data_IF_082810549506
#
_entry.id   IF_082810549506
#
_cell.length_a   1.000
_cell.length_b   1.000
_cell.length_c   1.000
_cell.angle_alpha   90.00
_cell.angle_beta   90.00
_cell.angle_gamma   90.00
#
_symmetry.space_group_name_H-M   'P 1'
#
loop_
_entity.id
_entity.type
_entity.pdbx_description
1 polymer ?
#
# COMPACT_ATOMS: atom_id res chain seq x y z
N UNK A 1 14.51 45.58 7.99
CA UNK A 1 13.12 44.41 8.04
C UNK A 1 13.05 43.72 9.21
N UNK A 2 12.02 43.77 9.65
CA UNK A 2 12.05 43.24 11.07
C UNK A 2 11.68 41.65 10.70
N UNK A 3 12.53 40.94 11.50
CA UNK A 3 12.54 39.56 11.60
C UNK A 3 11.40 38.59 11.77
N UNK A 4 11.02 38.09 10.33
CA UNK A 4 9.93 37.19 11.01
C UNK A 4 9.60 36.15 11.13
N UNK A 5 8.90 35.16 12.15
CA UNK A 5 9.37 34.27 12.25
C UNK A 5 9.37 32.82 11.36
N UNK A 6 10.08 32.29 11.67
CA UNK A 6 10.50 31.09 10.51
C UNK A 6 8.93 30.53 9.90
N UNK A 7 7.93 30.17 10.92
CA UNK A 7 6.75 30.13 10.27
C UNK A 7 5.61 30.31 8.90
N UNK A 8 6.38 32.04 8.93
CA UNK A 8 5.91 33.09 8.07
C UNK A 8 6.23 32.32 6.80
N UNK A 9 7.47 31.70 6.89
CA UNK A 9 7.95 31.36 5.24
C UNK A 9 7.88 30.35 5.12
N UNK A 10 7.07 29.35 5.68
CA UNK A 10 6.11 28.06 5.31
C UNK A 10 5.18 28.43 4.41
N UNK A 11 4.91 27.16 3.19
CA UNK A 11 3.71 27.55 2.75
C UNK A 11 2.15 27.04 3.56
N UNK A 12 1.36 28.09 3.31
CA UNK A 12 0.02 28.40 4.27
C UNK A 12 -0.65 26.90 4.66
N UNK A 13 -0.40 25.88 4.06
CA UNK A 13 -0.92 24.38 3.99
C UNK A 13 -0.14 23.70 5.24
N UNK A 14 1.45 24.13 5.33
CA UNK A 14 2.04 23.24 5.64
C UNK A 14 1.28 22.93 7.75
N UNK A 15 0.60 24.36 7.75
CA UNK A 15 0.17 24.20 9.34
C UNK A 15 -0.42 23.55 9.74
N UNK A 16 -1.40 22.55 8.37
CA UNK A 16 -2.34 21.73 8.76
C UNK A 16 -1.97 20.44 8.50
N UNK A 17 -0.90 20.40 7.34
CA UNK A 17 -0.52 19.12 7.06
C UNK A 17 -0.30 18.22 7.88
N UNK A 18 -0.48 16.72 8.03
CA UNK A 18 -0.22 16.02 8.75
C UNK A 18 1.19 15.22 8.50
N UNK A 19 1.39 15.12 9.92
CA UNK A 19 3.28 14.07 10.10
C UNK A 19 2.77 12.69 9.80
N UNK A 20 3.01 11.50 8.79
CA UNK A 20 2.70 10.44 9.06
C UNK A 20 3.73 9.94 10.10
N UNK A 21 3.19 9.23 10.99
CA UNK A 21 3.71 8.84 12.47
C UNK A 21 4.46 7.25 11.50
N UNK A 22 5.49 6.98 12.33
CA UNK A 22 6.25 5.94 12.36
C UNK A 22 7.10 5.61 13.20
N UNK A 23 6.51 5.98 14.68
CA UNK A 23 7.30 5.79 15.50
C UNK A 23 6.87 4.19 16.75
N UNK A 24 6.11 3.29 16.02
CA UNK A 24 6.23 2.15 16.43
C UNK A 24 6.51 1.56 15.52
N UNK A 25 7.83 1.72 14.42
CA UNK A 25 8.63 1.14 14.06
C UNK A 25 9.68 1.04 14.29
N UNK A 26 10.21 2.36 15.39
CA UNK A 26 11.38 2.78 16.28
C UNK A 26 11.26 1.13 17.50
N UNK A 27 10.45 1.44 18.33
CA UNK A 27 9.73 0.61 18.80
C UNK A 27 9.81 -0.76 18.50
N UNK A 28 9.82 -1.62 17.36
CA UNK A 28 9.77 -2.64 17.17
C UNK A 28 10.98 -3.20 16.79
N UNK A 29 11.81 -2.38 16.27
CA UNK A 29 13.40 -3.14 16.14
C UNK A 29 14.04 -2.66 17.38
N UNK A 30 13.56 -2.66 18.04
CA UNK A 30 14.81 -2.28 19.74
C UNK A 30 13.75 -3.39 20.47
N UNK A 31 12.96 -4.16 20.26
CA UNK A 31 12.07 -5.03 20.60
C UNK A 31 11.57 -6.37 19.75
N UNK A 32 12.70 -6.87 19.25
CA UNK A 32 12.89 -8.04 17.72
C UNK A 32 12.25 -9.19 18.88
N UNK A 33 11.84 -9.36 19.78
CA UNK A 33 11.10 -10.33 20.48
C UNK A 33 9.57 -10.80 20.17
N UNK A 34 8.90 -9.66 19.76
CA UNK A 34 8.02 -8.75 19.61
C UNK A 34 7.51 -9.72 18.32
N UNK A 35 6.57 -9.85 18.39
CA UNK A 35 5.56 -10.47 16.61
C UNK A 35 5.37 -9.07 16.16
N UNK A 36 5.85 -8.66 14.66
CA UNK A 36 5.47 -7.82 13.80
C UNK A 36 4.21 -7.56 13.03
N UNK A 37 3.29 -8.02 13.61
CA UNK A 37 1.98 -8.81 12.48
C UNK A 37 1.07 -6.95 12.18
N UNK A 38 1.86 -6.21 11.89
CA UNK A 38 1.03 -4.57 12.04
C UNK A 38 1.12 -3.90 10.50
N UNK A 39 2.25 -3.93 9.52
CA UNK A 39 2.86 -3.54 8.65
C UNK A 39 2.25 -3.94 7.26
N UNK A 40 2.05 -5.09 7.16
CA UNK A 40 1.95 -5.69 5.61
C UNK A 40 3.03 -6.43 5.00
N UNK A 41 3.64 -6.41 5.87
CA UNK A 41 5.26 -6.93 5.45
C UNK A 41 5.55 -8.54 5.08
N UNK A 42 6.11 -8.89 4.44
CA UNK A 42 6.53 -10.23 4.09
C UNK A 42 7.19 -10.81 5.40
N UNK A 43 7.03 -11.87 6.02
CA UNK A 43 7.86 -12.22 7.29
C UNK A 43 9.10 -13.04 6.85
N UNK A 44 8.80 -13.74 5.45
CA UNK A 44 10.20 -14.53 4.80
C UNK A 44 11.19 -14.00 4.13
N UNK A 45 12.42 -13.77 4.93
CA UNK A 45 13.73 -13.20 4.53
C UNK A 45 13.51 -13.66 2.85
N UNK A 46 14.47 -12.21 2.05
CA UNK A 46 14.70 -12.26 0.80
C UNK A 46 16.05 -13.91 0.74
N UNK A 47 15.61 -14.39 -0.49
CA UNK A 47 16.95 -16.25 -0.59
C UNK A 47 18.02 -15.58 -0.84
N UNK A 48 18.99 -16.64 -1.06
CA UNK A 48 20.25 -16.31 -0.68
C UNK A 48 20.90 -15.67 -2.20
N UNK A 49 19.78 -15.82 -3.48
CA UNK A 49 20.34 -15.85 -4.84
C UNK A 49 19.92 -14.06 -4.95
N UNK A 50 18.83 -13.96 -4.09
CA UNK A 50 18.85 -12.05 -4.07
C UNK A 50 20.03 -11.17 -3.30
N UNK A 51 20.34 -12.11 -2.38
CA UNK A 51 21.39 -11.65 -1.01
C UNK A 51 22.56 -11.15 -1.86
N UNK A 52 23.45 -12.45 -2.60
CA UNK A 52 24.41 -12.33 -3.75
C UNK A 52 24.22 -11.54 -4.55
N UNK A 53 23.20 -11.22 -5.79
CA UNK A 53 22.78 -10.24 -6.25
C UNK A 53 23.13 -8.80 -6.00
N UNK A 54 22.35 -8.26 -4.25
CA UNK A 54 22.88 -7.01 -4.28
C UNK A 54 24.15 -7.17 -3.68
N UNK A 55 25.30 -8.04 -3.15
CA UNK A 55 26.20 -8.04 -2.68
C UNK A 55 27.08 -8.09 -3.77
N UNK A 56 26.91 -8.38 -4.95
CA UNK A 56 27.69 -8.29 -6.21
C UNK A 56 27.96 -6.73 -7.13
N UNK A 57 26.59 -6.44 -6.73
CA UNK A 57 26.61 -5.29 -7.31
C UNK A 57 26.71 -3.49 -6.90
N UNK A 58 27.41 -3.67 -5.12
CA UNK A 58 28.30 -3.21 -4.04
C UNK A 58 29.62 -2.77 -4.73
N UNK A 59 30.25 -3.66 -5.50
CA UNK A 59 31.34 -3.08 -6.07
C UNK A 59 31.34 -2.14 -7.15
N UNK A 60 29.96 -1.93 -7.68
CA UNK A 60 29.91 -0.84 -8.31
C UNK A 60 29.31 0.71 -7.82
N UNK A 61 29.21 -0.07 -6.34
CA UNK A 61 28.54 1.49 -5.42
C UNK A 61 29.14 3.25 -5.73
N UNK A 62 30.31 3.45 -6.06
CA UNK A 62 30.82 4.49 -6.69
C UNK A 62 30.30 4.73 -7.75
N UNK A 63 29.21 4.38 -8.45
CA UNK A 63 28.31 4.91 -9.81
C UNK A 63 27.61 5.19 -9.49
N UNK A 64 27.04 6.20 -10.82
CA UNK A 64 25.15 6.09 -10.27
C UNK A 64 24.70 5.10 -11.19
N UNK A 65 23.37 4.72 -11.11
CA UNK A 65 23.07 3.19 -11.60
C UNK A 65 22.64 3.85 -13.25
N UNK A 66 22.25 2.64 -14.71
CA UNK A 66 21.98 3.37 -15.87
C UNK A 66 20.66 3.65 -15.85
N UNK A 67 20.28 3.71 -16.72
CA UNK A 67 18.91 4.21 -17.31
C UNK A 67 17.42 3.33 -16.81
N UNK A 68 17.86 1.97 -16.21
CA UNK A 68 16.84 1.13 -15.56
C UNK A 68 16.42 0.60 -17.08
N UNK A 69 16.60 0.97 -17.93
CA UNK A 69 15.98 0.12 -19.05
C UNK A 69 15.73 -1.49 -19.52
N UNK A 70 16.15 -2.33 -18.93
CA UNK A 70 16.07 -3.85 -19.06
C UNK A 70 15.42 -3.96 -17.93
N UNK A 71 15.50 -3.85 -16.91
CA UNK A 71 14.55 -3.66 -15.35
C UNK A 71 13.21 -3.31 -16.02
N UNK A 72 12.72 -2.07 -16.42
CA UNK A 72 11.66 -1.77 -17.01
C UNK A 72 11.05 -2.43 -18.01
N UNK A 73 11.75 -3.22 -18.99
CA UNK A 73 11.41 -3.94 -19.70
C UNK A 73 11.00 -5.42 -19.21
N UNK A 74 11.51 -5.72 -17.82
CA UNK A 74 11.29 -7.14 -17.23
C UNK A 74 9.98 -6.50 -16.64
N UNK A 75 9.64 -5.33 -15.73
CA UNK A 75 8.73 -5.26 -15.30
C UNK A 75 7.47 -4.92 -16.15
N UNK A 76 7.40 -4.42 -17.43
CA UNK A 76 6.47 -4.21 -18.22
C UNK A 76 6.06 -5.42 -18.99
N UNK A 77 7.09 -6.62 -19.20
CA UNK A 77 6.59 -7.64 -19.73
C UNK A 77 5.44 -8.42 -18.47
N UNK A 78 5.42 -8.11 -17.21
CA UNK A 78 4.52 -8.75 -16.43
C UNK A 78 2.91 -8.13 -16.61
N UNK A 79 2.78 -6.82 -17.65
CA UNK A 79 1.72 -6.50 -17.95
C UNK A 79 1.35 -6.44 -19.64
N UNK A 80 2.11 -7.01 -20.20
CA UNK A 80 2.30 -7.21 -21.49
C UNK A 80 2.26 -5.21 -22.13
N UNK A 81 3.51 -4.60 -21.86
CA UNK A 81 3.59 -3.26 -21.82
C UNK A 81 4.90 -3.53 -22.20
N UNK A 82 5.33 -2.55 -22.92
CA UNK A 82 6.88 -1.77 -23.44
C UNK A 82 7.98 -1.11 -21.73
N UNK A 83 8.95 -0.87 -21.99
CA UNK A 83 9.89 -0.51 -21.16
C UNK A 83 9.28 1.07 -21.45
N UNK A 84 8.67 1.59 -22.06
CA UNK A 84 7.82 3.36 -22.22
C UNK A 84 7.02 3.82 -21.14
N UNK A 85 6.07 2.43 -20.75
CA UNK A 85 4.62 2.23 -20.17
C UNK A 85 5.22 2.15 -18.38
N UNK A 86 6.71 1.88 -18.39
CA UNK A 86 7.37 2.17 -17.10
C UNK A 86 7.94 2.75 -15.99
N UNK A 87 7.59 3.54 -15.27
CA UNK A 87 9.11 4.23 -14.37
C UNK A 87 8.75 3.67 -13.02
N UNK A 88 10.41 3.40 -12.65
CA UNK A 88 10.77 2.44 -11.48
C UNK A 88 11.19 3.59 -10.42
N UNK A 89 10.97 3.51 -9.03
CA UNK A 89 10.21 4.11 -8.40
C UNK A 89 11.09 3.46 -6.92
N UNK A 90 11.63 4.26 -6.04
CA UNK A 90 12.16 4.24 -4.44
C UNK A 90 11.11 3.86 -3.58
N UNK A 91 10.80 2.59 -4.07
CA UNK A 91 9.38 1.91 -3.38
C UNK A 91 7.52 3.21 -4.19
N UNK A 92 6.56 2.21 -3.37
CA UNK A 92 5.11 3.14 -3.90
C UNK A 92 5.35 4.89 -3.34
N UNK A 93 5.71 5.32 -2.25
CA UNK A 93 5.51 6.00 -1.04
C UNK A 93 6.28 7.06 -2.15
N UNK A 94 7.10 7.07 -2.80
CA UNK A 94 7.81 8.13 -4.42
C UNK A 94 6.81 8.37 -5.06
N UNK A 95 6.02 7.79 -5.77
CA UNK A 95 4.80 7.37 -6.42
C UNK A 95 4.20 7.96 -5.90
N UNK A 96 3.58 7.84 -4.90
CA UNK A 96 2.20 9.07 -4.06
C UNK A 96 2.65 10.35 -4.20
N UNK A 97 3.79 10.91 -3.50
CA UNK A 97 4.37 11.86 -3.53
C UNK A 97 4.50 12.88 -4.77
N UNK A 98 5.09 12.22 -5.59
CA UNK A 98 4.97 12.32 -7.10
C UNK A 98 3.74 12.64 -8.10
N UNK A 99 3.03 11.59 -7.07
CA UNK A 99 1.19 12.11 -8.25
C UNK A 99 0.66 12.99 -7.94
N UNK A 100 0.70 13.41 -6.56
CA UNK A 100 0.15 14.54 -5.82
C UNK A 100 0.90 15.99 -6.44
N UNK A 101 2.54 15.57 -6.97
CA UNK A 101 2.31 17.22 -7.44
C UNK A 101 2.24 17.10 -8.88
N UNK A 102 1.67 16.26 -9.74
CA UNK A 102 1.68 15.81 -11.07
C UNK A 102 0.39 16.65 -10.94
N UNK A 103 -0.37 16.55 -10.34
CA UNK A 103 -1.98 16.55 -10.58
C UNK A 103 -2.80 17.93 -9.86
N UNK A 104 -2.42 17.99 -8.56
CA UNK A 104 -3.06 18.85 -7.71
C UNK A 104 -2.29 20.09 -7.18
N UNK A 105 -2.70 21.17 -7.27
CA UNK A 105 -2.66 22.16 -6.88
C UNK A 105 -3.52 22.95 -5.89
N UNK A 106 -2.90 24.25 -5.08
CA UNK A 106 -3.96 24.87 -3.78
C UNK A 106 -5.34 25.00 -4.24
N UNK A 107 -6.61 24.23 -3.66
CA UNK A 107 -7.75 24.43 -4.18
C UNK A 107 -8.34 22.99 -5.02
N UNK A 108 -7.70 22.29 -5.45
CA UNK A 108 -8.06 21.07 -6.11
C UNK A 108 -8.05 19.95 -5.17
N UNK A 109 -9.40 18.92 -5.74
CA UNK A 109 -9.71 17.95 -4.86
C UNK A 109 -9.26 16.95 -5.20
N UNK A 110 -8.52 15.81 -4.27
CA UNK A 110 -8.25 14.02 -4.79
C UNK A 110 -9.69 13.46 -4.07
N UNK A 111 -10.50 12.58 -4.81
CA UNK A 111 -11.28 11.52 -3.93
C UNK A 111 -10.94 9.98 -3.93
N UNK A 112 -11.02 10.10 -2.89
CA UNK A 112 -10.77 8.56 -2.20
C UNK A 112 -11.69 8.00 -1.04
N UNK A 113 -11.74 6.76 -0.99
CA UNK A 113 -12.43 6.25 -0.15
C UNK A 113 -11.74 6.33 1.58
N UNK A 114 -12.87 5.92 2.27
CA UNK A 114 -12.22 6.21 3.66
C UNK A 114 -13.02 4.91 4.16
N UNK A 115 -12.20 4.23 5.46
CA UNK A 115 -10.89 3.97 5.32
C UNK A 115 -9.94 3.67 4.05
N UNK A 116 -8.53 3.98 4.10
CA UNK A 116 -8.08 3.98 3.38
C UNK A 116 -6.04 4.27 3.38
N UNK A 117 -5.42 3.63 2.79
CA UNK A 117 -3.94 3.89 3.35
C UNK A 117 -3.68 5.13 3.16
N UNK A 118 -3.33 5.64 4.86
CA UNK A 118 -3.17 6.79 5.22
C UNK A 118 -1.94 7.75 4.68
N UNK A 119 -1.24 7.45 3.71
CA UNK A 119 -0.45 8.07 3.39
C UNK A 119 -0.71 9.23 2.30
N UNK A 120 -2.02 8.53 1.58
CA UNK A 120 -2.37 9.22 0.41
C UNK A 120 -2.92 10.66 0.91
N UNK A 121 -4.01 10.51 1.84
CA UNK A 121 -4.29 12.09 2.37
C UNK A 121 -3.64 12.94 2.97
N UNK A 122 -2.26 12.13 4.09
CA UNK A 122 -0.90 12.53 4.18
C UNK A 122 0.05 13.44 2.93
N UNK A 123 -0.37 13.04 1.78
CA UNK A 123 0.53 13.59 0.67
C UNK A 123 -0.72 14.39 -0.28
N UNK A 124 -1.34 14.44 -0.13
CA UNK A 124 -2.72 15.31 -1.08
C UNK A 124 -2.16 16.71 0.18
N UNK A 125 -2.59 17.00 1.15
CA UNK A 125 -2.22 17.61 1.99
C UNK A 125 -1.03 18.69 1.73
N UNK A 126 0.18 18.51 1.72
CA UNK A 126 0.70 18.91 1.74
C UNK A 126 1.40 19.88 -0.24
N UNK A 127 0.19 19.42 -0.92
CA UNK A 127 0.38 20.77 -1.97
C UNK A 127 -0.76 21.53 -1.58
N UNK A 128 -1.66 21.48 -0.62
CA UNK A 128 -2.52 22.52 -0.64
C UNK A 128 -3.99 22.13 -1.29
N UNK A 129 -4.45 20.43 -1.81
CA UNK A 129 -5.37 19.91 -2.22
C UNK A 129 -6.22 19.54 -0.83
N UNK A 130 -7.51 19.44 -1.25
CA UNK A 130 -8.15 19.12 -0.52
C UNK A 130 -8.65 17.73 -0.90
N UNK A 131 -9.19 16.81 -0.06
CA UNK A 131 -8.90 15.31 0.70
C UNK A 131 -10.66 15.24 0.69
N UNK A 132 -11.16 14.75 -0.87
CA UNK A 132 -12.85 14.47 -0.60
C UNK A 132 -12.37 13.14 0.12
N UNK A 133 -12.84 12.69 1.49
CA UNK A 133 -12.74 10.92 1.73
C UNK A 133 -14.37 10.94 1.62
N UNK A 134 -14.48 9.56 0.91
CA UNK A 134 -16.23 8.67 0.69
C UNK A 134 -15.87 7.26 1.56
N UNK A 135 -16.52 7.52 3.03
CA UNK A 135 -16.78 6.44 3.85
C UNK A 135 -17.12 5.37 2.83
N UNK A 136 -16.52 4.14 3.04
CA UNK A 136 -16.92 2.71 2.82
C UNK A 136 -18.09 2.80 3.18
N UNK A 137 -19.17 1.73 2.86
CA UNK A 137 -20.68 0.72 2.87
C UNK A 137 -20.48 0.60 4.19
N UNK A 138 -20.79 0.25 5.04
CA UNK A 138 -21.57 -0.03 6.24
C UNK A 138 -22.02 -1.51 6.65
N UNK A 139 -22.39 -1.82 5.43
CA UNK A 139 -23.18 -3.50 5.37
C UNK A 139 -21.67 -4.75 4.63
N UNK A 140 -20.97 -3.94 4.03
CA UNK A 140 -19.91 -4.72 3.30
C UNK A 140 -18.80 -4.63 3.29
N UNK A 141 -18.62 -2.53 3.84
CA UNK A 141 -16.73 -1.95 3.77
C UNK A 141 -16.37 -2.34 2.68
N UNK A 142 -17.50 -2.02 1.28
CA UNK A 142 -17.74 -1.68 -0.12
C UNK A 142 -17.26 -0.28 -0.45
N UNK A 143 -16.47 0.22 -1.29
CA UNK A 143 -16.66 1.19 -1.96
C UNK A 143 -18.31 1.62 -2.53
N UNK A 144 -18.52 3.28 -1.68
CA UNK A 144 -19.81 3.74 -1.86
C UNK A 144 -19.53 4.55 -3.28
N UNK A 145 -19.53 3.74 -4.56
CA UNK A 145 -19.43 4.30 -5.92
C UNK A 145 -20.48 5.40 -6.69
N UNK A 146 -21.55 5.37 -5.61
CA UNK A 146 -22.49 6.22 -6.15
C UNK A 146 -22.15 7.46 -5.87
N UNK A 147 -21.69 7.23 -4.08
CA UNK A 147 -21.10 8.52 -3.09
C UNK A 147 -19.92 9.38 -3.96
N UNK A 148 -19.28 8.36 -4.19
CA UNK A 148 -17.56 8.75 -5.12
C UNK A 148 -17.95 9.70 -6.12
N UNK A 149 -18.93 9.11 -7.18
CA UNK A 149 -18.97 10.02 -8.20
C UNK A 149 -20.23 11.05 -8.22
N UNK A 150 -20.77 10.78 -7.36
CA UNK A 150 -21.83 12.17 -6.50
C UNK A 150 -20.91 13.56 -6.30
N UNK A 151 -19.41 13.05 -5.89
CA UNK A 151 -18.64 14.14 -5.14
C UNK A 151 -17.64 14.76 -6.27
N UNK A 152 -17.62 14.37 -7.57
CA UNK A 152 -17.10 14.37 -8.32
C UNK A 152 -17.80 16.43 -9.15
N UNK A 153 -16.63 17.17 -9.02
CA UNK A 153 -17.43 17.91 -9.13
C UNK A 153 -15.85 18.97 -10.50
N UNK A 154 -15.56 20.17 -10.95
CA UNK A 154 -14.40 20.87 -11.60
C UNK A 154 -13.28 20.88 -10.82
N UNK A 155 -13.26 20.67 -9.52
CA UNK A 155 -12.20 21.22 -9.00
C UNK A 155 -11.39 19.30 -8.55
N UNK A 156 -11.97 18.60 -8.83
CA UNK A 156 -11.46 17.32 -9.04
C UNK A 156 -10.59 16.47 -10.17
N UNK A 157 -9.56 16.67 -10.02
CA UNK A 157 -8.05 16.34 -10.34
C UNK A 157 -7.62 15.24 -10.73
N UNK A 158 -7.70 13.90 -9.28
CA UNK A 158 -7.26 13.05 -8.97
C UNK A 158 -8.66 12.12 -8.49
N UNK A 159 -8.52 10.76 -9.08
CA UNK A 159 -9.09 9.75 -8.24
C UNK A 159 -8.60 9.17 -7.84
N UNK A 160 -8.46 8.12 -6.43
CA UNK A 160 -7.86 6.91 -6.16
C UNK A 160 -8.47 5.94 -5.74
N UNK A 161 -8.02 4.60 -6.26
CA UNK A 161 -8.82 3.42 -6.13
C UNK A 161 -7.45 2.51 -5.96
N UNK A 162 -7.66 1.97 -4.18
CA UNK A 162 -6.59 0.65 -4.45
C UNK A 162 -7.65 -0.44 -4.11
N UNK A 163 -6.58 -1.03 -5.18
CA UNK A 163 -7.33 -2.53 -5.72
C UNK A 163 -6.32 -3.80 -5.37
N UNK A 164 -6.81 -4.46 -4.50
CA UNK A 164 -7.90 -4.32 -3.01
C UNK A 164 -7.36 -3.07 -2.28
N UNK A 165 -8.82 -2.56 -1.61
CA UNK A 165 -8.60 -1.40 -0.56
C UNK A 165 -7.83 -1.74 0.73
N UNK A 166 -6.54 -0.93 1.16
CA UNK A 166 -6.30 -1.61 2.67
C UNK A 166 -6.98 -0.42 3.37
N UNK A 167 -7.22 -0.92 4.60
CA UNK A 167 -7.81 -2.02 5.24
C UNK A 167 -8.82 -2.72 5.08
N UNK A 168 -9.76 -2.72 3.88
CA UNK A 168 -10.96 -3.64 4.10
C UNK A 168 -11.47 -4.70 3.31
N UNK A 169 -9.96 -5.03 2.33
CA UNK A 169 -9.63 -6.19 1.37
C UNK A 169 -10.35 -6.13 0.26
N UNK A 170 -11.82 -5.06 0.20
CA UNK A 170 -12.60 -4.98 -0.74
C UNK A 170 -12.15 -4.77 -2.23
N UNK A 171 -12.42 -5.89 -3.42
CA UNK A 171 -12.06 -5.29 -4.53
C UNK A 171 -13.01 -4.14 -5.34
N UNK A 172 -12.53 -3.41 -6.00
CA UNK A 172 -13.89 -2.77 -6.94
C UNK A 172 -14.35 -3.61 -8.21
N UNK A 173 -15.62 -3.64 -8.41
CA UNK A 173 -16.61 -4.36 -9.55
C UNK A 173 -15.68 -3.49 -10.84
N UNK A 174 -15.64 -4.29 -11.47
CA UNK A 174 -14.62 -3.90 -13.24
C UNK A 174 -15.62 -2.88 -13.68
N UNK A 175 -17.20 -3.12 -13.43
CA UNK A 175 -18.80 -2.36 -13.89
C UNK A 175 -18.74 -0.70 -13.55
N UNK A 176 -17.90 -0.78 -11.89
CA UNK A 176 -17.88 0.37 -11.33
C UNK A 176 -16.82 1.25 -11.49
N UNK A 177 -15.50 0.27 -12.05
CA UNK A 177 -13.88 0.87 -11.98
C UNK A 177 -14.27 1.42 -13.28
N UNK A 178 -14.86 0.76 -14.40
CA UNK A 178 -15.36 1.40 -15.70
C UNK A 178 -15.56 2.67 -15.57
N UNK A 179 -16.83 3.03 -14.88
CA UNK A 179 -17.35 4.91 -14.64
C UNK A 179 -16.35 5.30 -14.68
N UNK A 180 -15.76 5.21 -13.64
CA UNK A 180 -14.52 6.25 -13.25
C UNK A 180 -13.81 6.45 -14.24
N UNK A 181 -13.19 5.42 -15.12
CA UNK A 181 -12.58 5.51 -16.32
C UNK A 181 -13.48 6.43 -17.59
N UNK A 182 -14.42 6.23 -17.29
CA UNK A 182 -15.43 7.34 -18.63
C UNK A 182 -15.10 8.50 -17.82
N UNK A 183 -15.15 8.60 -16.94
CA UNK A 183 -15.09 10.21 -15.95
C UNK A 183 -14.15 11.46 -16.91
N UNK A 184 -12.73 10.63 -17.68
CA UNK A 184 -11.41 11.37 -18.29
C UNK A 184 -10.70 12.42 -17.07
N UNK A 185 -11.18 11.92 -15.49
CA UNK A 185 -10.01 12.61 -14.83
C UNK A 185 -9.00 11.19 -14.60
N UNK A 186 -8.27 11.84 -14.57
CA UNK A 186 -6.70 11.23 -13.60
C UNK A 186 -7.02 9.79 -12.77
N UNK A 187 -6.95 8.96 -13.03
CA UNK A 187 -7.70 7.52 -11.97
C UNK A 187 -6.23 7.03 -11.97
N UNK A 188 -5.62 6.93 -10.49
CA UNK A 188 -4.92 6.04 -10.28
C UNK A 188 -5.53 4.69 -9.54
N UNK A 189 -4.91 3.64 -10.01
CA UNK A 189 -5.02 2.59 -9.41
C UNK A 189 -3.83 1.79 -8.67
N UNK A 190 -3.96 1.36 -7.31
CA UNK A 190 -3.13 1.06 -6.58
C UNK A 190 -3.53 -0.45 -6.82
N UNK A 191 -2.10 -1.38 -7.03
CA UNK A 191 -2.39 -2.41 -7.02
C UNK A 191 -0.98 -3.62 -6.37
N UNK A 192 -0.52 -2.64 -4.91
CA UNK A 192 0.19 -2.93 -4.37
C UNK A 192 0.50 -4.28 -3.81
N UNK A 193 -1.13 -4.86 -3.75
CA UNK A 193 -1.53 -6.00 -3.45
C UNK A 193 -1.66 -7.35 -4.38
N UNK A 194 -1.40 -6.71 -5.95
CA UNK A 194 -1.99 -7.65 -7.25
C UNK A 194 -1.16 -9.48 -6.89
N UNK A 195 0.18 -9.27 -6.63
CA UNK A 195 0.89 -10.82 -6.57
C UNK A 195 0.14 -11.50 -5.94
N UNK A 196 -0.28 -11.72 -4.97
CA UNK A 196 -1.41 -12.75 -3.79
C UNK A 196 -2.21 -13.46 -4.57
N UNK A 197 -3.00 -13.04 -5.88
CA UNK A 197 -3.80 -13.27 -6.21
C UNK A 197 -4.13 -13.00 -7.90
N UNK A 198 -3.07 -13.41 -8.50
CA UNK A 198 -2.19 -12.76 -10.17
C UNK A 198 -4.25 -13.08 -11.06
N UNK A 199 -4.44 -14.04 -10.52
CA UNK A 199 -5.40 -15.33 -11.48
C UNK A 199 -6.47 -13.43 -11.83
N UNK A 200 -6.91 -12.65 -10.68
CA UNK A 200 -7.70 -12.09 -10.80
C UNK A 200 -7.72 -11.07 -11.86
N UNK A 201 -6.28 -11.11 -11.97
CA UNK A 201 -6.46 -9.76 -13.68
C UNK A 201 -5.55 -8.78 -13.08
N UNK A 202 -4.60 -8.13 -13.72
CA UNK A 202 -4.46 -6.37 -13.30
C UNK A 202 -5.33 -5.47 -14.25
N UNK A 203 -5.78 -4.95 -13.73
CA UNK A 203 -6.17 -3.60 -14.32
C UNK A 203 -5.28 -2.57 -15.61
N UNK A 204 -3.95 -3.21 -15.69
CA UNK A 204 -3.27 -2.02 -16.64
C UNK A 204 -3.80 -2.38 -18.03
N UNK A 205 -4.61 -3.25 -18.56
CA UNK A 205 -4.99 -3.33 -19.77
C UNK A 205 -5.95 -2.23 -19.92
N UNK A 206 -6.62 -1.54 -19.20
CA UNK A 206 -7.57 -0.11 -18.88
C UNK A 206 -6.76 0.83 -19.41
N UNK A 207 -5.52 1.01 -19.52
CA UNK A 207 -4.56 2.29 -19.63
C UNK A 207 -4.54 2.15 -21.42
N UNK A 208 -5.15 1.67 -22.08
CA UNK A 208 -5.00 0.97 -23.48
C UNK A 208 -6.19 2.03 -24.08
N UNK A 209 -6.91 1.72 -23.23
CA UNK A 209 -8.58 2.59 -23.80
C UNK A 209 -8.67 3.55 -23.21
N UNK A 210 -8.30 4.13 -22.25
CA UNK A 210 -8.50 4.90 -21.17
C UNK A 210 -6.69 6.09 -20.96
N UNK A 211 -6.30 6.87 -21.35
CA UNK A 211 -4.66 7.06 -21.48
C UNK A 211 -4.61 8.17 -20.25
N UNK A 212 -5.92 8.61 -19.55
CA UNK A 212 -5.31 9.05 -17.90
C UNK A 212 -5.68 7.88 -17.23
N UNK A 213 -5.35 6.71 -16.91
CA UNK A 213 -5.67 5.72 -16.11
C UNK A 213 -3.91 5.37 -15.83
N UNK A 214 -3.91 5.17 -14.86
CA UNK A 214 -2.36 4.70 -14.41
C UNK A 214 -2.06 3.68 -13.28
N UNK A 215 -1.55 3.17 -13.23
CA UNK A 215 -1.58 2.10 -12.06
C UNK A 215 -0.06 1.96 -11.48
N UNK A 216 0.10 1.99 -10.34
CA UNK A 216 1.46 1.80 -9.36
C UNK A 216 1.20 0.57 -8.47
N UNK A 217 2.10 0.02 -8.72
CA UNK A 217 2.29 -1.50 -8.15
C UNK A 217 3.98 -1.64 -6.70
N UNK A 218 4.36 -2.53 -5.83
CA UNK A 218 5.18 -2.52 -5.06
C UNK A 218 6.09 -3.63 -4.90
N UNK A 219 6.91 -3.80 -5.04
CA UNK A 219 7.67 -5.14 -3.97
C UNK A 219 8.07 -5.10 -2.75
N UNK A 220 6.99 -4.54 -2.24
CA UNK A 220 7.47 -4.08 -0.75
C UNK A 220 6.08 -5.30 0.04
N UNK A 221 5.23 -5.91 -0.52
CA UNK A 221 4.22 -6.74 -0.28
C UNK A 221 4.47 -8.57 -0.59
N UNK A 222 3.74 -9.15 -1.50
CA UNK A 222 4.08 -10.38 -2.10
C UNK A 222 5.77 -10.91 -2.20
N UNK A 223 6.49 -9.82 -2.71
CA UNK A 223 7.96 -10.15 -2.70
C UNK A 223 8.80 -10.20 -1.15
N UNK A 224 8.36 -9.19 -0.51
CA UNK A 224 8.81 -8.90 0.66
C UNK A 224 10.38 -8.48 0.49
N UNK A 225 9.77 -6.86 0.26
CA UNK A 225 10.96 -5.91 0.14
C UNK A 225 11.11 -4.63 0.56
N UNK A 226 10.11 -4.79 1.27
CA UNK A 226 9.92 -3.09 2.49
C UNK A 226 11.43 -2.41 2.40
N UNK A 227 12.28 -3.05 3.20
CA UNK A 227 13.18 -2.61 3.27
C UNK A 227 14.03 -2.44 2.56
N UNK A 228 13.80 -2.68 1.23
CA UNK A 228 14.54 -3.07 -0.67
C UNK A 228 14.00 -1.35 -1.14
N UNK A 229 12.61 -1.24 -0.73
CA UNK A 229 12.40 0.03 -1.61
C UNK A 229 12.02 0.03 -2.92
N UNK A 230 11.51 -0.92 -3.52
CA UNK A 230 11.35 -1.24 -4.64
C UNK A 230 10.36 -1.23 -5.32
N UNK A 231 9.39 -0.06 -6.23
CA UNK A 231 8.22 -0.34 -7.00
C UNK A 231 8.02 0.97 -8.06
N UNK A 232 7.37 1.02 -9.07
CA UNK A 232 6.64 1.09 -10.48
C UNK A 232 5.32 1.76 -10.38
N UNK A 233 5.09 2.80 -10.79
CA UNK A 233 4.12 3.45 -11.68
C UNK A 233 3.95 2.99 -13.30
N UNK A 234 2.79 2.33 -14.15
CA UNK A 234 2.94 1.49 -14.97
C UNK A 234 1.42 2.98 -16.02
N UNK A 235 1.89 3.70 -17.22
CA UNK A 235 1.06 4.10 -17.86
C UNK A 235 1.30 4.32 -19.20
N UNK A 236 0.19 5.55 -20.02
CA UNK A 236 1.17 5.73 -21.28
C UNK A 236 2.02 6.36 -21.40
N UNK A 237 3.17 6.24 -22.71
CA UNK A 237 4.38 7.02 -22.69
C UNK A 237 4.22 8.47 -22.12
N UNK A 238 3.01 9.08 -22.45
CA UNK A 238 3.34 10.24 -21.87
C UNK A 238 2.64 10.68 -20.50
N UNK A 239 1.93 9.52 -19.70
CA UNK A 239 1.84 9.75 -18.38
C UNK A 239 3.24 9.19 -17.54
N UNK A 240 3.99 8.54 -17.77
CA UNK A 240 5.36 8.39 -17.59
C UNK A 240 6.11 9.28 -17.95
N UNK A 241 6.29 10.12 -18.81
CA UNK A 241 6.78 11.26 -19.09
C UNK A 241 6.63 12.65 -18.10
N UNK A 242 5.07 12.44 -17.86
CA UNK A 242 4.84 13.38 -16.40
C UNK A 242 5.69 12.77 -15.24
N UNK A 243 5.73 11.44 -15.00
CA UNK A 243 6.65 11.17 -13.85
C UNK A 243 8.17 11.29 -13.85
N UNK A 244 8.88 10.80 -14.93
CA UNK A 244 9.98 11.55 -15.57
C UNK A 244 10.63 12.80 -15.12
N UNK A 245 10.06 13.82 -15.69
CA UNK A 245 10.01 15.16 -15.04
C UNK A 245 9.85 15.09 -13.38
N UNK A 246 9.03 14.72 -12.93
CA UNK A 246 8.77 15.04 -11.48
C UNK A 246 9.79 14.28 -10.41
N UNK A 247 10.48 13.08 -10.79
CA UNK A 247 11.20 12.19 -9.77
C UNK A 247 12.78 12.71 -10.17
N UNK A 248 13.50 12.59 -9.59
CA UNK A 248 14.41 12.74 -9.01
C UNK A 248 15.12 11.49 -10.02
N UNK A 249 16.42 12.01 -10.87
CA UNK A 249 17.59 11.35 -11.56
C UNK A 249 18.33 9.98 -10.48
N UNK A 250 18.19 8.67 -11.24
CA UNK A 250 18.92 8.21 -10.27
C UNK A 250 18.42 7.31 -8.95
N UNK A 251 16.67 7.77 -8.51
CA UNK A 251 16.16 7.59 -7.11
C UNK A 251 16.22 6.40 -6.92
N UNK A 252 16.23 5.39 -7.93
CA UNK A 252 16.01 3.76 -7.20
C UNK A 252 17.92 3.25 -7.14
N UNK A 253 18.00 2.60 -6.15
CA UNK A 253 19.61 2.59 -5.70
C UNK A 253 19.98 1.00 -6.83
N UNK A 254 21.22 0.67 -6.69
CA UNK A 254 21.93 -0.08 -7.87
C UNK A 254 21.37 -1.64 -7.25
N UNK A 255 22.01 -1.53 -5.26
CA UNK A 255 21.31 -2.71 -4.53
C UNK A 255 20.15 -2.87 -4.47
N UNK A 256 19.24 -1.95 -4.99
CA UNK A 256 17.17 -1.90 -5.17
C UNK A 256 16.81 -3.09 -6.33
N UNK A 257 17.67 -2.05 -7.96
CA UNK A 257 17.56 -2.62 -8.83
C UNK A 257 18.01 -4.07 -9.02
N UNK A 258 19.25 -4.28 -8.53
CA UNK A 258 19.67 -5.76 -8.16
C UNK A 258 18.45 -7.46 -7.83
N UNK A 259 18.42 -6.53 -6.25
CA UNK A 259 17.45 -7.39 -5.90
C UNK A 259 15.93 -7.66 -6.64
N UNK A 260 15.58 -6.67 -7.39
CA UNK A 260 14.58 -6.67 -8.18
C UNK A 260 14.85 -7.65 -9.21
N UNK A 261 15.57 -7.83 -9.99
CA UNK A 261 15.89 -8.19 -11.08
C UNK A 261 16.05 -9.51 -10.53
N UNK A 262 16.82 -9.82 -9.70
CA UNK A 262 16.73 -11.58 -8.84
C UNK A 262 15.36 -11.66 -8.73
N UNK A 263 14.93 -11.11 -8.35
CA UNK A 263 13.64 -11.54 -7.60
C UNK A 263 12.67 -11.98 -8.98
N UNK A 264 12.74 -10.87 -10.00
CA UNK A 264 12.05 -11.46 -10.99
C UNK A 264 12.57 -12.52 -11.66
N UNK A 265 13.85 -13.04 -11.73
CA UNK A 265 13.84 -14.58 -12.00
C UNK A 265 14.35 -15.45 -11.03
N UNK A 266 13.30 -15.16 -10.54
CA UNK A 266 13.49 -16.44 -8.87
C UNK A 266 11.57 -16.12 -8.82
N UNK A 267 10.73 -16.53 -9.78
CA UNK A 267 9.35 -16.86 -9.86
C UNK A 267 8.71 -17.90 -8.55
N UNK A 268 9.63 -18.91 -8.35
CA UNK A 268 9.44 -19.91 -7.47
C UNK A 268 9.16 -19.36 -5.75
N UNK A 269 10.48 -18.87 -5.40
CA UNK A 269 10.14 -17.41 -4.38
C UNK A 269 9.19 -16.89 -4.33
N UNK A 270 8.87 -16.08 -4.94
CA UNK A 270 7.38 -15.47 -5.09
C UNK A 270 6.19 -16.42 -4.87
N UNK A 271 6.44 -17.56 -5.55
CA UNK A 271 5.30 -18.52 -5.58
C UNK A 271 5.28 -18.80 -3.47
N UNK A 272 6.24 -19.42 -3.51
CA UNK A 272 6.53 -19.78 -1.84
C UNK A 272 6.00 -18.73 -0.94
N UNK A 273 6.35 -17.37 -1.04
CA UNK A 273 6.12 -16.53 -0.05
C UNK A 273 4.35 -15.76 -0.23
N UNK A 274 3.69 -16.10 -1.20
CA UNK A 274 2.45 -16.03 -1.72
C UNK A 274 1.46 -17.57 -0.72
N UNK A 275 1.79 -18.86 -0.79
CA UNK A 275 1.73 -19.45 -0.28
C UNK A 275 1.91 -19.98 0.95
N UNK A 276 2.99 -19.56 2.12
CA UNK A 276 2.96 -19.31 3.32
C UNK A 276 1.60 -18.55 3.52
N UNK A 277 1.71 -16.88 3.31
CA UNK A 277 0.62 -16.58 3.06
C UNK A 277 -0.34 -16.25 3.49
N UNK A 278 -1.04 -16.85 2.26
CA UNK A 278 -2.34 -17.43 2.49
C UNK A 278 -2.96 -18.94 2.77
N UNK A 279 -1.68 -19.70 3.14
CA UNK A 279 -1.77 -20.77 4.31
C UNK A 279 -2.55 -19.90 5.54
N UNK A 280 -1.85 -19.16 5.69
CA UNK A 280 -2.03 -18.64 7.19
C UNK A 280 -3.31 -17.59 7.26
N UNK A 281 -3.66 -16.79 6.20
CA UNK A 281 -4.76 -16.00 6.05
C UNK A 281 -6.37 -17.01 6.02
N UNK A 282 -6.15 -17.98 5.40
CA UNK A 282 -7.26 -18.98 5.83
C UNK A 282 -7.39 -19.46 6.69
N UNK A 283 -6.34 -19.89 8.09
CA UNK A 283 -6.01 -20.22 9.38
C UNK A 283 -6.87 -19.14 10.37
N UNK A 284 -6.40 -17.77 10.05
CA UNK A 284 -6.75 -17.22 10.53
C UNK A 284 -8.59 -16.52 10.59
N UNK A 285 -8.71 -16.68 9.65
CA UNK A 285 -10.20 -16.30 8.91
C UNK A 285 -11.33 -17.58 9.93
N UNK A 286 -10.11 -18.71 9.85
CA UNK A 286 -11.32 -19.86 10.29
C UNK A 286 -11.45 -19.52 12.14
N UNK A 287 -10.37 -19.38 12.44
CA UNK A 287 -10.57 -19.39 13.76
C UNK A 287 -10.91 -17.87 14.00
N UNK A 288 -11.00 -17.00 13.38
CA UNK A 288 -11.47 -15.76 14.15
C UNK A 288 -12.80 -16.05 14.04
N UNK A 289 -13.60 -16.70 12.80
CA UNK A 289 -14.94 -16.84 12.75
C UNK A 289 -15.52 -17.60 13.92
N UNK A 290 -14.80 -18.75 14.34
CA UNK A 290 -14.94 -19.87 15.59
C UNK A 290 -15.13 -19.09 16.69
N UNK A 291 -14.33 -18.15 16.71
CA UNK A 291 -14.26 -17.25 18.39
C UNK A 291 -15.92 -16.19 18.40
N UNK A 292 -16.45 -15.87 17.12
CA UNK A 292 -17.74 -14.74 16.64
C UNK A 292 -17.44 -13.53 16.19
N UNK A 293 -16.43 -13.56 15.57
CA UNK A 293 -15.75 -12.31 15.44
C UNK A 293 -15.76 -12.20 14.00
N UNK A 294 -15.70 -11.15 13.18
CA UNK A 294 -16.10 -10.99 11.85
C UNK A 294 -14.72 -11.18 11.08
N UNK A 295 -14.17 -11.74 10.61
CA UNK A 295 -12.84 -11.12 9.16
C UNK A 295 -13.31 -10.74 8.24
N UNK A 296 -12.65 -10.13 7.83
CA UNK A 296 -12.63 -9.27 6.29
C UNK A 296 -11.25 -10.12 5.98
N UNK A 297 -10.55 -11.22 5.04
CA UNK A 297 -10.32 -11.77 4.58
C UNK A 297 -9.31 -10.80 3.33
N UNK A 298 -8.52 -10.00 3.35
CA UNK A 298 -8.00 -9.17 2.07
C UNK A 298 -7.32 -10.65 1.11
N UNK A 299 -7.69 -10.49 -0.10
CA UNK A 299 -6.47 -11.03 -1.28
C UNK A 299 -5.01 -10.23 -1.50
N UNK A 300 -4.61 -10.30 0.16
CA UNK A 300 -3.52 -9.56 0.02
C UNK A 300 -2.88 -10.51 1.42
N UNK A 301 -1.74 -9.85 2.15
CA UNK A 301 -1.30 -10.19 3.23
C UNK A 301 -1.69 -9.53 4.50
N UNK A 302 -3.09 -9.00 4.73
CA UNK A 302 -3.86 -8.28 5.74
C UNK A 302 -5.01 -8.67 5.91
N UNK A 303 -5.42 -9.18 7.09
CA UNK A 303 -6.75 -9.00 7.51
C UNK A 303 -7.31 -8.31 8.41
N UNK A 304 -8.51 -7.43 8.29
CA UNK A 304 -9.26 -6.31 8.76
C UNK A 304 -10.49 -7.16 9.45
N UNK A 305 -10.04 -7.58 11.05
CA UNK A 305 -11.52 -8.05 11.88
C UNK A 305 -12.43 -7.24 12.21
N UNK A 306 -13.26 -7.27 12.44
CA UNK A 306 -14.37 -6.96 13.39
C UNK A 306 -14.68 -7.47 14.68
N UNK A 307 -14.15 -6.95 15.55
CA UNK A 307 -14.36 -7.52 17.33
C UNK A 307 -15.62 -6.75 17.65
N UNK A 308 -15.78 -5.63 17.66
CA UNK A 308 -16.78 -5.21 18.10
C UNK A 308 -17.82 -5.97 18.42
N UNK A 309 -18.52 -6.80 18.60
CA UNK A 309 -19.23 -7.35 19.04
C UNK A 309 -18.78 -8.01 20.47
N UNK A 310 -17.63 -8.39 20.86
CA UNK A 310 -16.57 -8.48 21.79
C UNK A 310 -16.84 -7.41 23.19
N UNK A 311 -17.28 -6.23 22.65
CA UNK A 311 -17.65 -4.73 23.43
C UNK A 311 -16.24 -4.08 23.43
N UNK A 312 -15.04 -4.62 23.29
CA UNK A 312 -13.57 -4.28 23.43
C UNK A 312 -13.69 -3.19 22.20
N UNK A 313 -12.58 -1.96 22.89
CA UNK A 313 -12.50 -0.86 22.13
C UNK A 313 -10.76 -1.55 21.14
N UNK A 314 -10.42 -0.98 19.98
CA UNK A 314 -9.39 -0.83 19.55
C UNK A 314 -8.04 -0.97 20.35
N UNK A 315 -7.98 0.19 21.27
CA UNK A 315 -7.00 0.40 22.14
C UNK A 315 -7.20 -1.05 23.05
N UNK A 316 -7.84 -1.45 23.42
CA UNK A 316 -7.83 -2.61 24.40
C UNK A 316 -7.01 -3.81 23.74
N UNK A 317 -7.97 -4.49 22.57
CA UNK A 317 -7.10 -5.20 21.91
C UNK A 317 -5.93 -5.33 21.85
N UNK A 318 -5.36 -4.25 21.07
CA UNK A 318 -3.76 -4.07 20.70
C UNK A 318 -3.41 -3.83 21.85
N UNK A 319 -3.16 -3.43 23.24
CA UNK A 319 -2.75 -3.77 24.68
C UNK A 319 -2.86 -4.74 25.12
N UNK A 320 -3.80 -5.54 25.33
CA UNK A 320 -4.22 -7.07 25.46
C UNK A 320 -2.85 -7.84 24.50
N UNK A 321 -3.16 -7.94 22.80
CA UNK A 321 -2.03 -8.33 22.18
C UNK A 321 -0.50 -8.18 22.85
N UNK A 322 -0.45 -6.93 22.98
CA UNK A 322 1.31 -6.54 23.28
C UNK A 322 1.50 -7.04 24.82
N UNK A 323 0.84 -7.19 25.82
CA UNK A 323 1.32 -7.19 27.08
C UNK A 323 0.86 -9.24 27.10
N UNK A 324 -0.15 -9.35 26.30
CA UNK A 324 -0.28 -10.89 26.77
C UNK A 324 0.48 -12.33 25.62
N UNK A 325 1.14 -11.63 24.15
CA UNK A 325 1.60 -12.79 23.68
C UNK A 325 3.03 -11.84 22.84
N UNK A 326 3.03 -10.30 23.42
CA UNK A 326 4.13 -9.55 22.65
C UNK A 326 4.35 -9.80 21.21
N UNK A 327 2.70 -8.97 20.46
CA UNK A 327 2.47 -9.27 19.35
C UNK A 327 1.92 -7.29 18.91
N UNK A 328 2.77 -6.76 18.15
CA UNK A 328 2.12 -5.57 17.59
C UNK A 328 0.88 -5.78 16.10
N UNK A 329 -0.37 -5.23 16.55
CA UNK A 329 -1.17 -5.38 15.71
C UNK A 329 -1.44 -4.08 15.21
N UNK A 330 -2.15 -3.88 13.85
CA UNK A 330 -2.41 -2.69 13.25
C UNK A 330 -3.86 -1.31 14.23
N UNK A 331 -3.34 -0.89 14.30
CA UNK A 331 -4.67 0.31 15.18
C UNK A 331 -5.49 0.97 13.81
N UNK A 332 -6.68 0.34 13.87
CA UNK A 332 -7.61 1.33 12.92
C UNK A 332 -8.68 1.63 13.93
N UNK A 333 -8.84 3.37 12.85
CA UNK A 333 -9.60 3.87 13.47
C UNK A 333 -11.51 3.61 13.37
N UNK A 334 -11.94 4.06 14.06
CA UNK A 334 -13.40 3.49 14.13
C UNK A 334 -14.07 3.65 12.38
N UNK A 335 -14.63 2.52 12.19
CA UNK A 335 -15.44 2.30 10.88
C UNK A 335 -16.63 2.68 11.02
N UNK A 336 -16.94 4.01 10.21
CA UNK A 336 -18.39 4.73 10.62
C UNK A 336 -19.12 4.57 11.70
N UNK A 337 -18.37 5.18 12.70
CA UNK A 337 -18.68 5.18 13.84
C UNK A 337 -18.19 4.39 15.23
N UNK A 338 -17.96 2.74 14.08
CA UNK A 338 -18.28 1.67 15.25
C UNK A 338 -16.29 1.06 15.48
N UNK A 339 -16.23 1.37 16.69
CA UNK A 339 -15.34 1.00 16.89
C UNK A 339 -14.74 -0.26 17.44
N UNK A 340 -13.29 -1.09 17.73
CA UNK A 340 -13.19 -2.28 17.87
C UNK A 340 -12.62 -3.21 16.48
N UNK A 341 -12.07 -2.52 15.29
CA UNK A 341 -11.77 -3.07 14.02
C UNK A 341 -10.05 -3.05 14.91
N UNK A 342 -9.43 -3.89 14.26
CA UNK A 342 -7.85 -4.01 14.15
C UNK A 342 -7.40 -5.08 12.82
N UNK A 343 -6.48 -4.84 12.22
CA UNK A 343 -6.12 -5.71 11.48
C UNK A 343 -4.71 -6.41 11.93
N UNK A 344 -4.74 -7.57 11.28
CA UNK A 344 -3.50 -8.39 11.47
C UNK A 344 -2.65 -8.84 10.03
N UNK A 345 -1.41 -9.25 10.55
CA UNK A 345 -0.70 -9.51 9.24
C UNK A 345 -0.22 -10.98 9.43
N UNK A 346 0.26 -11.65 8.06
CA UNK A 346 0.67 -12.75 8.80
C UNK A 346 2.41 -12.83 8.68
N UNK A 347 2.82 -13.12 10.30
CA UNK A 347 4.37 -13.40 10.05
C UNK A 347 4.99 -14.45 9.79
N UNK A 348 6.07 -14.87 10.82
CA UNK A 348 6.56 -16.18 11.19
C UNK A 348 5.56 -17.35 11.26
N UNK A 349 5.92 -18.69 11.53
CA UNK A 349 5.16 -19.55 12.02
C UNK A 349 4.67 -19.45 13.26
N UNK A 350 5.54 -19.11 13.93
CA UNK A 350 5.66 -19.36 15.26
C UNK A 350 4.88 -17.89 15.77
N UNK A 351 4.86 -16.83 15.16
CA UNK A 351 4.18 -15.74 15.40
C UNK A 351 2.79 -15.71 15.21
N UNK A 352 2.59 -16.74 14.41
CA UNK A 352 1.05 -16.70 13.78
C UNK A 352 0.42 -17.51 14.66
N UNK A 353 1.31 -18.68 15.62
CA UNK A 353 0.94 -19.60 16.67
C UNK A 353 0.22 -18.33 17.82
N UNK A 354 1.47 -17.55 18.23
CA UNK A 354 1.03 -16.58 19.36
C UNK A 354 0.16 -15.98 18.94
N UNK A 355 -0.34 -15.48 17.76
CA UNK A 355 -1.24 -14.37 17.66
C UNK A 355 -3.18 -15.26 18.09
N UNK A 356 -2.65 -16.63 17.63
CA UNK A 356 -4.11 -17.82 17.55
C UNK A 356 -3.95 -17.68 18.82
N UNK A 357 -3.36 -18.21 20.05
CA UNK A 357 -3.00 -17.73 21.31
C UNK A 357 -3.68 -16.83 21.67
N UNK A 358 -2.98 -15.72 21.84
CA UNK A 358 -3.74 -14.49 21.89
C UNK A 358 -5.34 -14.45 21.60
N UNK A 359 -6.03 -14.89 20.29
CA UNK A 359 -7.28 -14.16 19.87
C UNK A 359 -7.87 -15.50 21.07
N UNK A 360 -7.78 -16.78 21.23
CA UNK A 360 -8.59 -17.88 21.78
C UNK A 360 -8.49 -17.23 23.55
N UNK A 361 -7.48 -17.16 23.91
CA UNK A 361 -7.77 -16.39 25.38
C UNK A 361 -8.15 -15.24 25.75
N UNK A 362 -8.06 -14.65 24.55
CA UNK A 362 -8.60 -12.68 24.74
C UNK A 362 -10.23 -12.66 24.16
N UNK A 363 -10.98 -13.87 23.21
CA UNK A 363 -12.28 -13.43 23.00
C UNK A 363 -12.82 -15.48 23.13
N UNK A 364 -12.49 -15.83 23.37
CA UNK A 364 -12.66 -17.42 23.47
C UNK A 364 -13.09 -17.71 25.32
#
# INVERSE_FOLDING_TARGET
>A
MEKKDLKEWFVPWMSTAREYNTSILDESWERPEYARLMLNENPLPPSQKVIDAVVDVMKYGNRYPDSMKRLRAKVGKLYDLGPENVRLCNGTSEIIDSMMRIFLQPGDEIIMSNPTFGLYPARAEITGAKVVSIPVRSEDLQYDVEAMLDAVNEKTKLILIINPNNPTGVYIEDKDLLRFCELGIPLCIDEAYFFYHPEVGSKAHLMKEYPHVFLQSTFSKAHGFCGIRFGYVLGTPEMISAFNKMLLPWNVSLMSMAAAEAMLDNPEELAYKVEHNNKWMKIFAEEITKLGLKPYPAPGNYMLVDASVSGKTNAEILAAAKEMEKIYLKRISPINGKDGFFRVTPGLDEENERFLKFIRAYFG
#
